data_IF_226208492884
#
_entry.id   IF_226208492884
#
_cell.length_a   1.000
_cell.length_b   1.000
_cell.length_c   1.000
_cell.angle_alpha   90.00
_cell.angle_beta   90.00
_cell.angle_gamma   90.00
#
_symmetry.space_group_name_H-M   'P 1'
#
loop_
_entity.id
_entity.type
_entity.pdbx_description
1 polymer ?
#
# COMPACT_ATOMS: atom_id res chain seq x y z
N UNK A 1 8.13 -12.63 16.65
CA UNK A 1 7.48 -13.98 15.92
C UNK A 1 8.35 -14.56 14.54
N UNK A 2 8.36 -15.91 14.97
CA UNK A 2 9.56 -17.00 14.15
C UNK A 2 8.00 -17.19 12.99
N UNK A 3 8.59 -16.69 11.61
CA UNK A 3 7.77 -17.42 10.27
C UNK A 3 8.61 -18.47 9.30
N UNK A 4 8.40 -19.96 9.50
CA UNK A 4 9.19 -20.88 8.94
C UNK A 4 10.69 -20.51 9.71
N UNK A 5 11.02 -20.09 10.67
CA UNK A 5 12.28 -20.35 11.25
C UNK A 5 12.88 -19.00 11.03
N UNK A 6 12.27 -18.02 10.78
CA UNK A 6 12.49 -16.55 10.54
C UNK A 6 12.79 -15.57 11.53
N UNK A 7 13.16 -14.64 12.22
CA UNK A 7 13.03 -13.53 13.46
C UNK A 7 13.06 -12.55 12.40
N UNK A 8 11.93 -11.92 12.87
CA UNK A 8 11.32 -10.60 12.25
C UNK A 8 11.98 -9.65 13.21
N UNK A 9 13.06 -9.09 12.56
CA UNK A 9 13.17 -7.97 13.59
C UNK A 9 12.87 -6.52 12.81
N UNK A 10 11.78 -5.79 13.08
CA UNK A 10 10.74 -4.55 12.55
C UNK A 10 11.56 -3.19 12.95
N UNK A 11 12.51 -3.08 14.04
CA UNK A 11 13.17 -2.26 14.33
C UNK A 11 14.18 -2.00 13.33
N UNK A 12 15.17 -2.98 13.12
CA UNK A 12 16.46 -2.51 12.23
C UNK A 12 15.58 -2.46 10.75
N UNK A 13 14.73 -2.98 10.75
CA UNK A 13 14.39 -2.81 9.38
C UNK A 13 13.87 -1.81 8.68
N UNK A 14 13.08 -1.21 10.02
CA UNK A 14 12.46 0.52 9.79
C UNK A 14 13.61 1.25 9.83
N UNK A 15 14.58 1.19 10.85
CA UNK A 15 15.83 2.01 10.57
C UNK A 15 15.97 1.72 9.17
N UNK A 16 16.89 0.85 8.32
CA UNK A 16 17.17 0.80 7.46
C UNK A 16 16.66 1.35 6.53
N UNK A 17 14.90 1.32 6.86
CA UNK A 17 14.12 1.42 5.27
C UNK A 17 14.34 3.81 5.18
N UNK A 18 14.10 3.91 6.96
CA UNK A 18 14.40 5.23 6.99
C UNK A 18 16.18 5.60 6.13
N UNK A 19 17.01 5.12 6.39
CA UNK A 19 18.60 5.28 5.38
C UNK A 19 18.45 4.93 4.32
N UNK A 20 17.79 4.60 3.64
CA UNK A 20 17.66 4.00 2.49
C UNK A 20 16.71 4.79 1.73
N UNK A 21 16.04 5.05 2.22
CA UNK A 21 14.82 6.04 1.86
C UNK A 21 15.20 7.67 1.39
N UNK A 22 15.45 7.86 0.02
CA UNK A 22 15.74 9.44 0.02
C UNK A 22 14.68 10.55 0.31
N UNK A 23 15.45 11.51 0.44
CA UNK A 23 14.19 12.46 0.18
C UNK A 23 13.17 12.65 -0.26
N UNK A 24 11.97 12.74 0.44
CA UNK A 24 10.44 12.86 -0.69
C UNK A 24 10.22 11.40 -1.12
N UNK A 25 11.12 10.35 -0.38
CA UNK A 25 10.61 9.72 -0.82
C UNK A 25 9.34 8.64 -0.31
N UNK A 26 8.40 7.51 -0.69
CA UNK A 26 7.42 6.93 0.35
C UNK A 26 7.67 5.87 0.33
N UNK A 27 7.72 5.47 1.52
CA UNK A 27 7.27 3.61 2.22
C UNK A 27 5.68 3.09 2.25
N UNK A 28 5.04 2.35 2.05
CA UNK A 28 4.35 2.12 1.99
C UNK A 28 4.37 0.96 2.89
N UNK A 29 3.23 0.32 3.93
CA UNK A 29 3.55 0.24 5.37
C UNK A 29 2.27 -1.30 5.37
N UNK A 30 2.00 -2.08 4.59
CA UNK A 30 1.14 -2.86 5.05
C UNK A 30 0.88 -3.87 6.04
N UNK A 31 -0.12 -3.53 6.77
CA UNK A 31 0.30 -4.57 8.04
C UNK A 31 -1.17 -4.91 8.72
N UNK A 32 -1.70 -6.21 9.08
CA UNK A 32 -2.79 -6.38 9.68
C UNK A 32 -2.44 -6.90 11.37
N UNK A 33 -3.31 -6.67 12.53
CA UNK A 33 -2.75 -7.04 13.30
C UNK A 33 -3.70 -8.68 13.69
N UNK A 34 -3.04 -9.49 14.83
CA UNK A 34 -3.51 -10.71 14.85
C UNK A 34 -3.84 -11.01 16.40
N UNK A 35 -4.92 -11.27 16.50
CA UNK A 35 -5.74 -12.03 18.07
C UNK A 35 -4.76 -12.38 18.48
N UNK A 36 -4.64 -12.81 19.97
CA UNK A 36 -3.54 -13.50 20.78
C UNK A 36 -4.80 -13.45 22.41
N UNK A 37 -5.07 -14.53 22.79
CA UNK A 37 -5.38 -14.91 23.84
C UNK A 37 -6.44 -13.71 24.38
N UNK A 38 -7.24 -13.28 22.96
CA UNK A 38 -8.49 -12.74 22.87
C UNK A 38 -8.65 -11.38 22.99
N UNK A 39 -7.26 -11.13 22.75
CA UNK A 39 -6.69 -9.42 22.47
C UNK A 39 -5.76 -9.29 21.16
N UNK A 40 -6.24 -8.20 20.79
CA UNK A 40 -5.52 -7.46 19.60
C UNK A 40 -3.85 -7.12 19.83
N UNK A 41 -2.78 -8.02 19.11
CA UNK A 41 -1.60 -7.25 19.29
C UNK A 41 -1.42 -5.83 19.59
N UNK A 42 -2.15 -4.78 18.73
CA UNK A 42 -1.94 -3.58 18.23
C UNK A 42 -0.09 -3.40 17.64
N UNK A 43 -0.31 -3.90 16.81
CA UNK A 43 0.95 -4.54 16.19
C UNK A 43 1.59 -3.71 14.92
N UNK A 44 0.59 -3.03 14.18
CA UNK A 44 -0.25 -2.04 13.12
C UNK A 44 0.43 -0.83 14.38
N UNK A 45 -0.31 -0.53 15.07
CA UNK A 45 0.04 1.06 15.65
C UNK A 45 1.23 0.65 16.18
N UNK A 46 1.56 0.21 16.99
CA UNK A 46 2.83 -0.02 17.65
C UNK A 46 4.34 0.40 16.30
N UNK A 47 3.75 -0.50 15.29
CA UNK A 47 4.86 -0.35 13.94
C UNK A 47 4.78 1.08 13.21
N UNK A 48 3.80 1.67 13.09
CA UNK A 48 3.06 2.82 12.68
C UNK A 48 3.97 4.03 13.22
N UNK A 49 3.67 3.53 15.09
CA UNK A 49 4.53 4.65 15.44
C UNK A 49 6.10 4.72 15.47
N UNK A 50 6.92 3.54 15.95
CA UNK A 50 8.21 3.85 15.59
C UNK A 50 8.74 4.25 14.20
N UNK A 51 7.59 3.91 12.97
CA UNK A 51 8.46 4.45 11.99
C UNK A 51 8.70 5.90 12.30
N UNK A 52 7.45 6.47 12.79
CA UNK A 52 7.31 8.14 13.17
C UNK A 52 8.75 8.33 14.08
N UNK A 53 9.27 7.21 15.09
CA UNK A 53 10.04 7.84 15.80
C UNK A 53 11.72 7.00 14.91
N UNK A 54 11.38 7.03 13.79
CA UNK A 54 12.36 6.83 12.86
C UNK A 54 13.23 8.04 11.96
N UNK A 55 12.26 8.55 11.86
CA UNK A 55 11.87 10.26 11.57
C UNK A 55 11.02 10.38 10.63
N UNK A 56 10.17 9.32 10.10
CA UNK A 56 8.79 9.72 8.63
C UNK A 56 7.75 10.31 9.30
N UNK A 57 7.53 10.79 8.64
CA UNK A 57 6.22 10.98 8.66
C UNK A 57 5.12 10.65 7.96
N UNK A 58 4.24 10.19 8.66
CA UNK A 58 2.60 9.89 8.56
C UNK A 58 2.03 10.34 7.81
N UNK A 59 2.01 10.19 5.84
CA UNK A 59 1.57 11.34 5.52
C UNK A 59 -0.17 10.37 5.56
N UNK A 60 -0.59 9.20 5.23
CA UNK A 60 -1.85 8.81 5.29
C UNK A 60 -1.93 7.48 5.75
N UNK A 61 -3.02 7.83 6.34
CA UNK A 61 -3.72 5.45 6.48
C UNK A 61 -4.76 5.43 5.97
N UNK A 62 -4.17 4.67 5.15
CA UNK A 62 -5.27 3.98 4.65
C UNK A 62 -5.17 2.33 4.90
N UNK A 63 -6.89 1.93 4.25
CA UNK A 63 -7.20 0.77 4.87
C UNK A 63 -7.07 0.16 3.04
N UNK A 64 -7.15 -1.23 3.34
CA UNK A 64 -7.35 -2.34 2.29
C UNK A 64 -8.31 -3.15 2.48
N UNK A 65 -9.68 -2.86 2.50
CA UNK A 65 -10.75 -3.79 2.42
C UNK A 65 -10.67 -5.07 1.33
N UNK A 66 -10.38 -6.07 2.11
CA UNK A 66 -10.42 -7.56 0.94
C UNK A 66 -11.53 -8.00 0.89
N UNK A 67 -12.62 -6.98 0.74
CA UNK A 67 -14.15 -7.28 0.38
C UNK A 67 -15.00 -8.89 0.45
N UNK A 68 -14.09 -9.11 1.84
CA UNK A 68 -14.67 -10.53 2.39
C UNK A 68 -14.01 -10.99 3.50
N UNK A 69 -13.80 -12.09 3.85
CA UNK A 69 -13.21 -12.81 5.01
C UNK A 69 -13.00 -14.44 4.64
N UNK A 70 -11.89 -14.57 5.09
CA UNK A 70 -11.79 -16.27 5.44
C UNK A 70 -11.96 -16.39 7.22
N UNK A 71 -13.28 -17.21 7.38
CA UNK A 71 -13.05 -17.27 8.88
C UNK A 71 -12.03 -18.17 9.81
N UNK A 72 -11.38 -17.13 10.32
CA UNK A 72 -10.26 -17.54 11.26
C UNK A 72 -10.90 -17.09 12.77
N UNK A 73 -11.19 -18.26 13.52
CA UNK A 73 -11.72 -17.84 14.46
C UNK A 73 -12.98 -17.87 15.05
N UNK A 74 -13.10 -17.75 16.23
CA UNK A 74 -14.54 -16.95 16.49
C UNK A 74 -15.11 -15.94 16.47
N UNK A 75 -16.36 -16.12 15.67
CA UNK A 75 -17.32 -15.03 15.24
C UNK A 75 -18.21 -14.40 16.37
N UNK A 76 -18.19 -15.56 17.80
CA UNK A 76 -19.31 -15.29 18.97
C UNK A 76 -18.94 -13.80 19.36
N UNK A 77 -17.65 -13.56 19.66
CA UNK A 77 -17.20 -12.29 20.32
C UNK A 77 -16.51 -10.97 19.11
N UNK A 78 -16.82 -11.12 18.25
CA UNK A 78 -15.89 -10.36 17.34
C UNK A 78 -16.13 -10.41 16.06
N UNK A 79 -16.63 -9.37 15.10
CA UNK A 79 -16.78 -9.13 13.77
C UNK A 79 -15.38 -9.63 12.70
N UNK A 80 -15.88 -10.49 11.76
CA UNK A 80 -14.71 -10.84 11.45
C UNK A 80 -13.64 -9.48 10.39
N UNK A 81 -12.95 -9.91 10.46
CA UNK A 81 -11.58 -9.09 10.49
C UNK A 81 -11.55 -8.95 8.80
N UNK A 82 -11.78 -7.91 7.87
CA UNK A 82 -12.04 -8.00 6.76
C UNK A 82 -11.06 -6.82 5.84
N UNK A 83 -10.49 -6.39 6.97
CA UNK A 83 -9.08 -5.24 6.37
C UNK A 83 -7.87 -5.24 6.82
N UNK A 84 -6.81 -4.51 6.28
CA UNK A 84 -5.46 -4.40 7.00
C UNK A 84 -5.69 -2.69 6.87
N UNK A 85 -4.63 -2.07 7.46
CA UNK A 85 -4.07 -0.94 6.98
C UNK A 85 -2.97 -1.09 5.99
N UNK A 86 -3.03 0.17 5.56
CA UNK A 86 -2.04 0.97 4.26
C UNK A 86 -1.29 1.93 5.17
N UNK A 87 -0.32 2.10 6.11
CA UNK A 87 0.04 3.14 6.77
C UNK A 87 1.30 3.66 5.42
N UNK A 88 1.54 4.75 4.43
CA UNK A 88 1.82 6.12 4.13
C UNK A 88 3.17 6.21 4.30
N UNK A 89 4.24 6.41 4.46
CA UNK A 89 5.10 7.40 5.26
C UNK A 89 6.27 8.17 4.13
N UNK A 90 6.77 9.36 4.38
CA UNK A 90 7.66 9.49 3.40
C UNK A 90 8.50 10.54 4.48
N UNK A 91 9.88 10.41 3.80
CA UNK A 91 11.17 10.98 4.56
C UNK A 91 10.56 12.49 3.90
N UNK A 92 11.12 12.95 4.94
CA UNK A 92 10.60 14.79 4.36
C UNK A 92 9.31 15.07 3.72
N UNK A 93 9.56 16.14 2.78
CA UNK A 93 8.47 16.27 1.86
C UNK A 93 8.48 15.57 0.77
N UNK A 94 6.75 14.98 0.39
CA UNK A 94 6.51 14.51 -0.18
C UNK A 94 6.63 14.74 -1.87
N UNK A 95 7.30 14.00 -2.77
CA UNK A 95 7.91 14.26 -4.08
C UNK A 95 6.58 14.16 -5.39
N UNK A 96 6.43 12.97 -4.86
CA UNK A 96 5.02 12.62 -6.15
C UNK A 96 3.80 11.89 -5.50
N UNK A 97 2.83 12.12 -6.39
CA UNK A 97 1.48 11.82 -6.09
C UNK A 97 0.67 11.56 -7.24
N UNK A 98 0.80 10.45 -7.54
CA UNK A 98 -0.24 10.26 -8.51
C UNK A 98 -1.63 9.87 -8.54
N UNK A 99 -2.76 10.61 -7.89
CA UNK A 99 -4.10 10.02 -7.12
C UNK A 99 -4.78 9.46 -8.51
N UNK A 100 -4.91 7.73 -8.11
CA UNK A 100 -6.01 7.46 -9.42
C UNK A 100 -7.55 7.77 -8.96
N UNK A 101 -7.65 7.79 -10.38
CA UNK A 101 -9.25 8.74 -10.72
C UNK A 101 -10.42 7.74 -11.11
N UNK A 102 -10.69 7.11 -10.53
CA UNK A 102 -11.27 5.57 -11.28
C UNK A 102 -12.93 5.82 -10.31
N UNK A 103 -12.99 6.92 -9.11
CA UNK A 103 -14.04 6.71 -8.75
C UNK A 103 -15.21 7.75 -9.15
N UNK A 104 -16.44 7.00 -9.42
CA UNK A 104 -17.38 7.72 -10.52
C UNK A 104 -18.11 8.48 -9.64
N UNK A 105 -18.14 9.96 -10.06
CA UNK A 105 -18.96 10.92 -9.00
C UNK A 105 -20.82 10.77 -9.37
N UNK A 106 -21.74 10.78 -8.66
CA UNK A 106 -22.78 10.51 -7.98
C UNK A 106 -23.70 12.01 -9.11
N UNK A 107 -22.87 13.39 -9.49
CA UNK A 107 -23.70 14.28 -9.33
C UNK A 107 -22.69 14.72 -10.47
N UNK A 108 -22.55 13.61 -11.93
CA UNK A 108 -21.32 14.11 -12.78
C UNK A 108 -22.57 15.04 -13.88
N UNK A 109 -21.69 15.90 -14.08
CA UNK A 109 -22.30 17.21 -15.68
C UNK A 109 -22.81 18.14 -14.47
N UNK A 110 -23.46 17.92 -13.12
CA UNK A 110 -23.83 19.32 -12.33
C UNK A 110 -22.62 20.49 -12.04
N UNK A 111 -23.35 21.72 -12.87
CA UNK A 111 -22.17 22.73 -11.72
C UNK A 111 -22.69 23.72 -10.54
N UNK A 112 -21.74 23.49 -9.87
CA UNK A 112 -21.15 23.82 -8.62
C UNK A 112 -20.94 25.68 -8.84
N UNK A 113 -22.19 26.44 -8.11
CA UNK A 113 -21.63 27.71 -8.24
C UNK A 113 -20.75 28.20 -7.23
N UNK A 114 -19.88 29.52 -7.63
CA UNK A 114 -18.97 29.79 -6.87
C UNK A 114 -19.20 30.11 -5.30
N UNK A 115 -18.51 29.46 -4.33
CA UNK A 115 -18.92 29.71 -3.37
C UNK A 115 -17.55 29.78 -2.39
N UNK A 116 -17.89 30.67 -1.21
CA UNK A 116 -16.85 31.11 -0.27
C UNK A 116 -16.38 29.73 0.84
N UNK A 117 -14.82 29.36 0.84
CA UNK A 117 -14.22 28.33 1.42
C UNK A 117 -13.57 29.28 2.92
N UNK A 118 -13.85 28.73 3.94
CA UNK A 118 -13.04 29.49 5.29
C UNK A 118 -11.66 28.58 5.36
N UNK A 119 -10.47 29.70 5.16
CA UNK A 119 -9.23 29.36 5.07
C UNK A 119 -9.21 29.18 6.81
N UNK A 120 -7.48 28.36 6.55
CA UNK A 120 -7.08 27.73 8.64
C UNK A 120 -6.79 28.96 9.29
N UNK A 121 -6.68 30.15 8.47
CA UNK A 121 -6.22 31.65 9.71
C UNK A 121 -7.61 32.51 9.90
N UNK A 122 -8.77 31.89 9.43
CA UNK A 122 -9.72 32.17 9.43
C UNK A 122 -10.68 33.35 8.45
N UNK A 123 -9.52 33.72 7.66
CA UNK A 123 -10.21 34.03 6.01
C UNK A 123 -10.78 33.54 5.65
N UNK A 124 -11.68 33.72 4.41
CA UNK A 124 -12.54 33.63 3.24
C UNK A 124 -12.21 33.69 2.52
N UNK A 125 -11.93 32.69 1.42
CA UNK A 125 -11.52 32.76 0.24
C UNK A 125 -12.69 32.03 -1.19
N UNK A 126 -13.18 32.98 -1.93
CA UNK A 126 -13.83 32.70 -3.11
C UNK A 126 -12.95 31.64 -3.73
N UNK A 127 -14.17 30.59 -4.11
CA UNK A 127 -13.80 29.35 -4.74
C UNK A 127 -14.81 29.60 -6.34
N UNK A 128 -13.94 29.82 -7.60
CA UNK A 128 -14.78 29.75 -8.70
C UNK A 128 -15.86 28.23 -8.59
N UNK A 129 -17.08 28.32 -9.70
CA UNK A 129 -17.83 27.46 -9.66
C UNK A 129 -16.98 26.45 -10.83
N UNK A 130 -17.26 24.98 -10.94
CA UNK A 130 -16.77 24.45 -11.76
C UNK A 130 -18.20 23.41 -11.76
N UNK A 131 -17.89 22.67 -12.84
CA UNK A 131 -18.37 21.26 -13.36
C UNK A 131 -18.17 19.90 -12.97
N UNK A 132 -19.02 19.41 -12.17
CA UNK A 132 -18.48 17.93 -11.75
C UNK A 132 -17.90 16.77 -12.77
N UNK A 133 -16.75 16.43 -12.73
CA UNK A 133 -16.15 15.62 -13.29
C UNK A 133 -16.75 14.06 -13.20
N UNK A 134 -16.80 13.33 -13.97
CA UNK A 134 -17.62 12.04 -14.10
C UNK A 134 -16.59 10.86 -12.86
N UNK A 135 -15.50 11.28 -13.08
CA UNK A 135 -14.52 10.56 -12.27
C UNK A 135 -13.69 11.49 -11.72
N UNK A 136 -13.59 11.05 -9.66
CA UNK A 136 -13.01 11.97 -9.01
C UNK A 136 -11.96 11.03 -8.70
N UNK A 137 -11.07 11.58 -7.60
CA UNK A 137 -9.94 10.73 -7.05
C UNK A 137 -10.70 9.72 -5.92
N UNK A 138 -10.05 8.71 -6.30
CA UNK A 138 -10.13 7.39 -5.37
C UNK A 138 -10.23 7.98 -3.84
N UNK A 139 -11.01 7.49 -3.06
CA UNK A 139 -10.13 7.60 -1.38
C UNK A 139 -9.50 6.66 -0.98
N UNK A 140 -9.10 7.13 0.63
CA UNK A 140 -8.11 6.06 1.31
C UNK A 140 -8.85 5.09 1.96
N UNK A 141 -9.79 4.20 1.60
CA UNK A 141 -10.41 2.97 1.20
C UNK A 141 -10.32 1.78 0.17
N UNK A 142 -9.31 1.40 0.03
CA UNK A 142 -9.17 0.85 -1.17
C UNK A 142 -9.93 -0.79 -1.16
N UNK A 143 -10.87 -1.35 -1.92
CA UNK A 143 -11.55 -2.53 -2.35
C UNK A 143 -10.87 -3.24 -3.10
N UNK A 144 -9.93 -4.04 -2.80
CA UNK A 144 -9.18 -5.21 -3.47
C UNK A 144 -9.38 -6.34 -2.96
N UNK A 145 -10.09 -7.47 -3.81
CA UNK A 145 -10.20 -8.83 -3.11
C UNK A 145 -8.82 -9.28 -2.89
N UNK A 146 -8.38 -10.31 -2.16
CA UNK A 146 -6.92 -10.92 -1.74
C UNK A 146 -6.72 -12.09 -3.57
N UNK A 147 -5.82 -12.14 -3.69
CA UNK A 147 -4.95 -12.78 -4.63
C UNK A 147 -5.53 -14.28 -4.21
N UNK A 148 -6.41 -15.04 -5.27
CA UNK A 148 -7.08 -16.45 -5.52
C UNK A 148 -5.37 -17.02 -5.51
N UNK A 149 -5.17 -17.91 -4.45
CA UNK A 149 -4.13 -19.02 -4.21
C UNK A 149 -4.82 -20.67 -5.30
N UNK A 150 -4.43 -20.10 -6.72
CA UNK A 150 -4.32 -21.68 -7.10
C UNK A 150 -2.94 -21.74 -7.59
N UNK A 151 -2.82 -23.13 -7.15
CA UNK A 151 -1.65 -23.58 -7.52
C UNK A 151 0.00 -23.15 -7.19
N UNK A 152 -0.08 -22.18 -5.77
CA UNK A 152 1.01 -21.40 -5.63
C UNK A 152 1.41 -21.67 -4.51
N UNK A 153 3.05 -21.62 -4.69
CA UNK A 153 3.36 -22.60 -3.76
C UNK A 153 3.82 -21.33 -2.37
N UNK A 154 3.14 -19.86 -2.71
CA UNK A 154 3.45 -18.90 -1.38
C UNK A 154 2.47 -18.77 -0.36
N UNK A 155 2.29 -18.71 0.70
CA UNK A 155 0.78 -18.70 1.34
C UNK A 155 0.01 -17.55 1.69
N UNK A 156 0.95 -16.25 1.12
CA UNK A 156 0.56 -15.15 1.33
C UNK A 156 0.56 -14.09 0.58
N UNK A 157 -0.03 -14.47 -1.04
CA UNK A 157 0.46 -13.54 -2.32
C UNK A 157 -0.61 -12.08 -2.29
N UNK A 158 0.06 -11.24 -2.18
CA UNK A 158 -0.18 -10.22 -1.97
C UNK A 158 -0.88 -9.69 -3.76
N UNK A 159 -2.18 -9.00 -3.56
CA UNK A 159 -2.99 -8.82 -4.61
C UNK A 159 -2.19 -7.90 -5.46
N UNK A 160 -1.86 -8.54 -6.98
CA UNK A 160 -0.73 -7.17 -8.15
C UNK A 160 -1.65 -6.06 -8.37
N UNK A 161 -2.89 -6.20 -8.01
CA UNK A 161 -3.67 -4.69 -8.30
C UNK A 161 -3.55 -3.93 -6.93
N UNK A 162 -3.28 -4.51 -5.76
CA UNK A 162 -2.68 -3.48 -4.49
C UNK A 162 -1.36 -2.88 -4.66
N UNK A 163 -0.59 -3.41 -4.90
CA UNK A 163 1.05 -3.19 -5.79
C UNK A 163 1.21 -2.12 -6.54
N UNK A 164 0.64 -2.65 -7.85
CA UNK A 164 -0.08 -2.03 -9.08
C UNK A 164 -0.42 -0.75 -8.56
N UNK A 165 -1.47 -0.36 -7.97
CA UNK A 165 -1.99 0.68 -7.49
C UNK A 165 -0.69 1.56 -6.51
N UNK A 166 -0.35 0.99 -5.58
CA UNK A 166 0.93 1.67 -4.88
C UNK A 166 1.78 2.59 -5.55
N UNK A 167 2.16 1.54 -6.18
CA UNK A 167 3.27 2.10 -7.15
C UNK A 167 3.19 2.73 -8.24
N UNK A 168 1.63 3.39 -9.07
CA UNK A 168 1.61 3.98 -9.51
C UNK A 168 1.09 5.59 -9.23
N UNK A 169 0.64 5.29 -7.92
CA UNK A 169 0.16 6.33 -7.03
C UNK A 169 1.70 7.10 -6.37
N UNK A 170 2.58 6.69 -6.02
CA UNK A 170 3.47 7.12 -5.05
C UNK A 170 5.21 6.97 -5.97
N UNK A 171 5.22 6.43 -7.09
CA UNK A 171 6.03 7.23 -7.94
C UNK A 171 5.94 7.25 -9.97
N UNK A 172 7.26 7.86 -10.17
CA UNK A 172 7.14 7.88 -11.59
C UNK A 172 7.58 6.82 -12.51
N UNK A 173 7.17 6.98 -13.62
CA UNK A 173 8.02 6.00 -15.03
C UNK A 173 9.67 6.21 -14.66
N UNK A 174 10.57 5.15 -14.67
CA UNK A 174 11.85 5.78 -14.39
C UNK A 174 12.30 5.45 -12.48
N UNK A 175 11.35 5.42 -11.97
CA UNK A 175 11.68 5.81 -10.16
C UNK A 175 12.30 4.40 -9.59
N UNK A 176 12.83 3.93 -8.69
CA UNK A 176 13.43 2.80 -7.89
C UNK A 176 12.46 2.48 -7.19
N UNK A 177 11.83 1.57 -7.34
CA UNK A 177 10.74 0.55 -6.22
C UNK A 177 11.46 -0.03 -5.25
N UNK A 178 11.76 -0.19 -4.19
CA UNK A 178 12.65 -1.53 -3.28
C UNK A 178 11.35 -2.27 -2.69
N UNK A 179 11.46 -3.41 -2.50
CA UNK A 179 10.52 -4.40 -1.69
C UNK A 179 11.54 -4.95 -0.56
N UNK A 180 11.51 -4.84 0.75
CA UNK A 180 12.46 -5.71 1.63
C UNK A 180 11.93 -6.93 2.14
N UNK A 181 10.76 -7.56 1.32
CA UNK A 181 9.83 -8.57 1.87
C UNK A 181 9.27 -9.22 0.09
N UNK A 182 10.07 -9.39 -0.53
CA UNK A 182 9.83 -9.87 -1.86
C UNK A 182 8.77 -11.04 -2.09
N UNK A 183 8.90 -11.66 -1.93
CA UNK A 183 8.24 -12.90 -1.18
C UNK A 183 8.20 -13.75 -3.00
N UNK A 184 6.88 -14.15 -3.30
CA UNK A 184 6.89 -14.50 -4.71
C UNK A 184 6.93 -13.28 -6.18
N UNK A 185 7.45 -12.18 -5.94
CA UNK A 185 7.73 -11.10 -6.76
C UNK A 185 6.86 -10.46 -7.43
N UNK A 186 5.60 -9.92 -6.49
CA UNK A 186 4.65 -9.32 -7.35
C UNK A 186 5.03 -7.83 -7.15
N UNK A 187 5.75 -7.35 -6.79
CA UNK A 187 5.74 -5.68 -6.76
C UNK A 187 6.95 -5.54 -7.80
N UNK A 188 8.03 -6.68 -8.19
CA UNK A 188 9.01 -6.49 -9.07
C UNK A 188 8.02 -6.52 -10.58
N UNK A 189 7.19 -7.68 -10.36
CA UNK A 189 6.20 -7.80 -12.02
C UNK A 189 5.50 -6.57 -11.93
N UNK A 190 4.82 -5.95 -10.76
CA UNK A 190 4.76 -4.48 -11.25
C UNK A 190 5.09 -3.22 -11.51
N UNK A 191 6.26 -3.33 -11.05
CA UNK A 191 7.07 -2.18 -11.07
C UNK A 191 7.99 -2.33 -12.75
N UNK A 192 7.71 -3.62 -13.38
CA UNK A 192 8.20 -3.86 -14.75
C UNK A 192 7.31 -3.58 -15.68
N UNK A 193 5.93 -3.58 -15.60
CA UNK A 193 4.37 -3.36 -16.12
C UNK A 193 4.43 -1.79 -16.25
N UNK A 194 4.46 -1.39 -14.91
CA UNK A 194 4.37 0.14 -14.71
C UNK A 194 5.81 1.05 -15.25
N UNK A 195 6.77 0.30 -16.06
CA UNK A 195 8.29 1.18 -16.22
C UNK A 195 8.96 1.70 -15.06
N UNK A 196 9.20 0.90 -13.99
CA UNK A 196 9.67 1.26 -12.52
C UNK A 196 10.55 0.50 -12.73
N UNK A 197 12.43 1.13 -12.16
CA UNK A 197 13.25 0.56 -11.80
C UNK A 197 12.57 -0.44 -10.40
N UNK A 198 13.34 -1.72 -9.90
CA UNK A 198 13.02 -2.81 -8.61
C UNK A 198 14.32 -3.06 -8.17
N UNK A 199 14.37 -3.04 -7.28
CA UNK A 199 15.40 -3.72 -6.25
C UNK A 199 14.58 -4.89 -5.11
N UNK A 200 14.86 -6.20 -5.16
CA UNK A 200 13.96 -6.91 -3.90
C UNK A 200 15.04 -7.25 -2.94
N UNK A 201 14.50 -7.71 -1.40
CA UNK A 201 15.40 -8.68 -0.58
C UNK A 201 14.64 -9.99 -0.68
N UNK A 202 15.12 -10.72 -0.75
CA UNK A 202 14.47 -12.07 -0.53
C UNK A 202 15.38 -13.16 0.24
N UNK A 203 14.62 -13.94 1.24
CA UNK A 203 16.01 -14.61 2.44
C UNK A 203 15.42 -16.34 1.58
N UNK A 204 14.23 -16.38 1.02
CA UNK A 204 14.50 -17.93 0.40
C UNK A 204 14.78 -18.22 -1.27
N UNK A 205 15.97 -19.11 -0.66
CA UNK A 205 16.16 -19.60 -2.07
C UNK A 205 14.78 -20.15 -3.41
N UNK A 206 13.87 -20.48 -2.04
CA UNK A 206 13.21 -21.60 -3.25
C UNK A 206 12.21 -20.05 -3.73
N UNK A 207 12.06 -19.27 -3.03
CA UNK A 207 11.51 -17.66 -3.76
C UNK A 207 11.89 -17.11 -4.63
N UNK A 208 13.67 -17.06 -4.59
CA UNK A 208 13.88 -16.32 -5.43
C UNK A 208 14.05 -16.85 -6.96
N UNK A 209 13.76 -18.59 -6.72
CA UNK A 209 13.66 -18.73 -8.06
C UNK A 209 12.56 -18.75 -8.59
N UNK A 210 11.02 -18.91 -8.24
CA UNK A 210 10.05 -18.42 -8.46
C UNK A 210 9.92 -17.01 -8.90
N UNK A 211 10.60 -15.91 -8.11
CA UNK A 211 10.71 -15.09 -8.68
C UNK A 211 11.36 -14.71 -10.13
N UNK A 212 12.37 -15.33 -10.13
CA UNK A 212 13.24 -15.55 -11.32
C UNK A 212 11.96 -16.10 -12.26
N UNK A 213 11.50 -17.17 -12.16
CA UNK A 213 10.72 -17.79 -13.41
C UNK A 213 9.64 -17.02 -13.64
N UNK A 214 9.19 -16.08 -12.62
CA UNK A 214 7.71 -15.55 -13.06
C UNK A 214 8.51 -14.45 -13.62
N UNK A 215 9.58 -13.61 -13.19
CA UNK A 215 9.69 -12.23 -14.18
C UNK A 215 10.27 -12.69 -15.88
N UNK A 216 10.90 -13.88 -15.77
CA UNK A 216 11.30 -14.15 -16.84
C UNK A 216 9.84 -14.40 -17.90
N UNK A 217 8.94 -15.10 -17.06
CA UNK A 217 7.68 -15.24 -18.05
C UNK A 217 7.04 -13.91 -18.70
N UNK A 218 7.31 -13.25 -17.89
CA UNK A 218 6.57 -12.00 -18.31
C UNK A 218 7.32 -10.51 -19.10
N UNK A 219 8.68 -10.85 -18.91
CA UNK A 219 9.73 -10.51 -19.97
C UNK A 219 9.69 -11.23 -21.73
N UNK A 220 8.73 -12.45 -21.51
CA UNK A 220 8.23 -13.26 -22.70
C UNK A 220 7.25 -12.33 -23.53
N UNK A 221 6.05 -12.24 -22.17
CA UNK A 221 4.95 -11.51 -23.32
C UNK A 221 4.90 -10.08 -23.50
N UNK A 222 6.18 -9.25 -23.57
CA UNK A 222 6.19 -7.87 -23.77
C UNK A 222 6.97 -7.78 -25.00
N UNK A 223 7.85 -9.04 -25.43
CA UNK A 223 8.44 -8.98 -26.61
C UNK A 223 7.71 -10.16 -27.68
#
# INVERSE_FOLDING_TARGET
RTYNGYSFDFESIAKELYRVTKEGGVVVWVVGDATVKGSETGTSFKQALYFMECGFNLHDTMIWNKCGFTAVGTLKTRYASVFEYMFIFTKGKLKTFNPIKDRKNKHFGDTRKSHLIRQKDGTQKRCTGYTIKEYGQRFNIWEIPPAKIRNQKHPAVFPEQLANDHIISWSNEGDLVYDCFMGSGTTAKMSIVNKRNWIGSEMSEEYCEIITQRLNAQQKELF
#
